data_IF_309430978092
#
_entry.id   IF_309430978092
#
_cell.length_a   1.000
_cell.length_b   1.000
_cell.length_c   1.000
_cell.angle_alpha   90.00
_cell.angle_beta   90.00
_cell.angle_gamma   90.00
#
_symmetry.space_group_name_H-M   'P 1'
#
loop_
_entity.id
_entity.type
_entity.pdbx_description
1 polymer ?
#
# COMPACT_ATOMS: atom_id res chain seq x y z
N UNK A 1 12.23 -2.42 6.12
CA UNK A 1 13.94 -2.36 5.54
C UNK A 1 14.20 -3.33 4.52
N UNK A 2 14.39 -4.48 4.97
CA UNK A 2 14.46 -5.67 4.08
C UNK A 2 13.70 -5.68 2.58
N UNK A 3 12.04 -6.15 2.89
CA UNK A 3 11.27 -6.26 1.95
C UNK A 3 11.44 -4.87 0.70
N UNK A 4 11.35 -3.55 1.41
CA UNK A 4 11.48 -2.58 0.71
C UNK A 4 13.09 -2.68 -0.02
N UNK A 5 14.08 -2.93 0.32
CA UNK A 5 15.10 -3.25 -0.94
C UNK A 5 14.83 -4.41 -1.94
N UNK A 6 13.84 -5.38 -1.41
CA UNK A 6 14.20 -6.29 -2.29
C UNK A 6 13.29 -6.10 -3.09
N UNK A 7 12.08 -5.59 -2.95
CA UNK A 7 11.01 -4.87 -4.16
C UNK A 7 11.59 -3.85 -5.15
N UNK A 8 12.28 -3.10 -4.68
CA UNK A 8 13.12 -1.68 -5.56
C UNK A 8 14.03 -2.94 -6.19
N UNK A 9 14.35 -3.58 -5.56
CA UNK A 9 15.57 -4.74 -6.58
C UNK A 9 14.82 -5.37 -7.33
N UNK A 10 13.79 -5.64 -7.48
CA UNK A 10 12.34 -6.31 -8.19
C UNK A 10 11.98 -5.68 -9.87
N UNK A 11 11.87 -4.18 -9.02
CA UNK A 11 11.20 -3.21 -10.14
C UNK A 11 12.31 -2.74 -10.93
N UNK A 12 13.63 -2.46 -10.15
CA UNK A 12 14.64 -2.03 -10.87
C UNK A 12 15.40 -3.15 -12.13
N UNK A 13 15.25 -4.54 -11.74
CA UNK A 13 15.02 -5.25 -12.54
C UNK A 13 14.04 -5.46 -13.44
N UNK A 14 13.43 -4.40 -13.74
CA UNK A 14 12.01 -5.03 -14.49
C UNK A 14 11.06 -6.32 -14.58
N UNK A 15 10.96 -7.07 -13.30
CA UNK A 15 10.03 -8.28 -12.81
C UNK A 15 8.70 -7.89 -12.88
N UNK A 16 8.05 -8.19 -14.05
CA UNK A 16 6.76 -8.10 -14.49
C UNK A 16 6.00 -8.71 -13.45
N UNK A 17 6.82 -9.73 -12.60
CA UNK A 17 5.38 -10.23 -11.62
C UNK A 17 6.45 -10.44 -10.59
N UNK A 18 6.12 -10.23 -9.27
CA UNK A 18 6.49 -9.99 -7.40
C UNK A 18 5.95 -10.76 -6.52
N UNK A 19 6.29 -12.03 -6.71
CA UNK A 19 5.27 -13.53 -5.59
C UNK A 19 5.93 -12.72 -4.22
N UNK A 20 5.07 -13.32 -3.26
CA UNK A 20 5.70 -12.48 -1.75
C UNK A 20 5.75 -11.06 -1.76
N UNK A 21 5.30 -10.44 -2.64
CA UNK A 21 5.42 -8.75 -1.91
C UNK A 21 4.95 -8.22 -0.66
N UNK A 22 3.73 -9.31 -0.35
CA UNK A 22 3.08 -8.85 0.85
C UNK A 22 3.39 -9.80 1.90
N UNK A 23 3.39 -9.61 3.29
CA UNK A 23 3.04 -10.49 4.33
C UNK A 23 4.27 -11.47 4.98
N UNK A 24 5.38 -11.58 3.93
CA UNK A 24 6.56 -12.27 4.28
C UNK A 24 7.29 -12.57 5.03
N UNK A 25 7.61 -13.16 6.45
CA UNK A 25 8.47 -12.71 7.49
C UNK A 25 9.45 -14.30 7.24
N UNK A 26 10.26 -14.41 8.49
CA UNK A 26 10.93 -15.06 8.99
C UNK A 26 11.53 -16.04 7.31
N UNK A 27 12.06 -15.41 6.73
CA UNK A 27 12.61 -16.30 5.32
C UNK A 27 11.26 -16.99 5.02
N UNK A 28 9.97 -16.70 4.87
CA UNK A 28 9.22 -17.50 4.12
C UNK A 28 8.58 -18.69 4.99
N UNK A 29 8.99 -18.40 6.57
CA UNK A 29 8.31 -19.86 7.63
C UNK A 29 7.08 -19.21 8.02
N UNK A 30 7.04 -17.64 7.54
CA UNK A 30 5.71 -16.99 8.58
C UNK A 30 5.01 -16.01 7.71
N UNK A 31 3.66 -16.00 7.67
CA UNK A 31 3.35 -14.56 7.36
C UNK A 31 2.69 -13.83 8.45
N UNK A 32 3.13 -12.49 8.17
CA UNK A 32 2.36 -11.51 9.29
C UNK A 32 1.23 -10.48 9.09
N UNK A 33 0.18 -10.46 9.59
CA UNK A 33 -0.98 -9.03 9.15
C UNK A 33 -0.51 -8.01 8.94
N UNK A 34 0.09 -7.59 10.46
CA UNK A 34 0.85 -6.36 10.10
C UNK A 34 2.13 -6.10 9.22
N UNK A 35 2.20 -6.84 8.90
CA UNK A 35 3.81 -7.01 8.27
C UNK A 35 3.05 -6.88 6.78
N UNK A 36 2.27 -7.44 6.36
CA UNK A 36 1.05 -7.09 5.03
C UNK A 36 0.95 -5.95 4.93
N UNK A 37 0.15 -5.04 5.75
CA UNK A 37 0.09 -3.61 6.03
C UNK A 37 1.30 -2.66 5.71
N UNK A 38 1.87 -3.14 6.40
CA UNK A 38 3.66 -2.61 6.19
C UNK A 38 3.86 -2.47 4.34
N UNK A 39 3.91 -3.48 4.43
CA UNK A 39 4.29 -4.09 2.85
C UNK A 39 3.29 -3.57 1.90
N UNK A 40 1.89 -2.88 2.05
CA UNK A 40 1.05 -2.36 0.84
C UNK A 40 1.11 -1.06 1.24
N UNK A 41 1.52 -0.45 2.28
CA UNK A 41 2.03 1.09 2.58
C UNK A 41 3.41 1.57 1.46
N UNK A 42 4.41 0.55 1.64
CA UNK A 42 5.14 0.56 0.72
C UNK A 42 4.89 0.14 -0.94
N UNK A 43 4.10 -0.86 -1.30
CA UNK A 43 4.08 -1.04 -2.45
C UNK A 43 2.68 -0.04 -3.06
N UNK A 44 2.32 0.57 -2.32
CA UNK A 44 1.78 1.88 -2.83
C UNK A 44 2.65 3.05 -3.01
N UNK A 45 3.60 3.43 -2.37
CA UNK A 45 4.75 4.17 -1.87
C UNK A 45 5.37 4.21 -3.66
N UNK A 46 5.95 3.00 -3.89
CA UNK A 46 6.63 2.39 -5.19
C UNK A 46 5.60 2.51 -6.22
N UNK A 47 4.46 1.92 -6.52
CA UNK A 47 3.21 2.36 -7.47
C UNK A 47 3.27 3.80 -7.81
N UNK A 48 3.00 4.14 -6.85
CA UNK A 48 3.18 6.53 -6.60
C UNK A 48 4.13 6.67 -7.63
N UNK A 49 5.52 6.37 -7.09
CA UNK A 49 6.93 7.07 -7.56
C UNK A 49 7.03 6.31 -8.97
N UNK A 50 6.52 5.27 -9.68
CA UNK A 50 5.96 4.70 -11.04
C UNK A 50 5.32 5.46 -11.94
N UNK A 51 4.50 6.34 -10.96
CA UNK A 51 3.59 7.35 -11.69
C UNK A 51 4.42 8.64 -12.82
N UNK A 52 4.00 8.62 -13.98
CA UNK A 52 5.08 9.48 -14.49
C UNK A 52 4.46 11.34 -13.86
N UNK A 53 5.19 11.99 -14.25
CA UNK A 53 4.97 13.84 -13.39
C UNK A 53 4.10 14.35 -14.70
N UNK A 54 3.46 14.94 -14.86
CA UNK A 54 2.70 15.78 -15.37
C UNK A 54 3.67 17.27 -16.12
N UNK A 55 3.36 17.35 -17.41
CA UNK A 55 3.67 18.15 -18.28
C UNK A 55 3.38 19.27 -18.48
N UNK A 56 2.14 19.68 -18.03
CA UNK A 56 1.60 20.96 -18.13
C UNK A 56 2.16 22.09 -17.63
N UNK A 57 1.72 23.32 -17.77
CA UNK A 57 2.25 24.77 -17.52
C UNK A 57 1.65 25.18 -16.17
N UNK A 58 0.49 24.37 -15.68
CA UNK A 58 0.12 23.96 -14.26
C UNK A 58 1.06 23.22 -13.41
N UNK A 59 1.77 22.12 -13.98
CA UNK A 59 2.66 21.21 -13.56
C UNK A 59 3.79 21.41 -13.22
N UNK A 60 4.26 22.54 -14.17
CA UNK A 60 5.93 23.39 -13.92
C UNK A 60 5.70 24.49 -12.75
N UNK A 61 4.51 24.95 -12.52
CA UNK A 61 4.24 25.55 -11.24
C UNK A 61 4.87 27.03 -11.33
N UNK A 62 4.97 27.57 -12.85
CA UNK A 62 5.84 28.67 -12.80
C UNK A 62 5.15 30.28 -12.26
N UNK A 63 3.67 30.23 -12.31
CA UNK A 63 2.96 31.57 -11.64
C UNK A 63 3.06 31.45 -10.42
N UNK A 64 3.10 30.32 -9.63
CA UNK A 64 3.82 29.99 -8.25
C UNK A 64 4.86 30.48 -7.77
N UNK A 65 6.03 30.24 -8.57
CA UNK A 65 7.16 30.93 -8.34
C UNK A 65 7.27 32.49 -8.69
N UNK A 66 6.47 33.13 -9.79
CA UNK A 66 6.57 34.36 -9.72
C UNK A 66 6.09 35.00 -8.62
N UNK A 67 4.90 34.13 -7.60
CA UNK A 67 3.88 35.04 -7.37
C UNK A 67 4.79 34.84 -5.59
N UNK A 68 5.56 34.16 -5.56
CA UNK A 68 6.21 33.80 -4.18
C UNK A 68 7.45 35.04 -4.26
N UNK A 69 7.88 36.09 -3.58
CA UNK A 69 9.20 36.56 -3.45
C UNK A 69 10.24 35.56 -2.54
N UNK A 70 11.85 36.02 -2.78
CA UNK A 70 12.98 34.83 -2.96
C UNK A 70 12.93 35.64 -1.15
N UNK A 71 12.91 34.33 -0.63
CA UNK A 71 13.09 34.11 1.01
C UNK A 71 11.40 33.71 1.55
N UNK A 72 10.25 33.76 0.62
CA UNK A 72 9.54 33.45 1.06
C UNK A 72 8.64 31.55 1.26
N UNK A 73 6.99 31.69 1.61
CA UNK A 73 7.02 30.23 1.48
C UNK A 73 6.08 30.14 0.60
N UNK A 74 5.68 28.60 -0.02
CA UNK A 74 4.32 28.02 -0.75
C UNK A 74 3.54 28.31 -0.10
N UNK A 75 3.21 27.51 1.06
CA UNK A 75 1.87 27.14 1.85
C UNK A 75 0.26 27.83 1.33
N UNK A 76 0.53 29.59 1.19
CA UNK A 76 -0.87 30.40 0.93
C UNK A 76 -0.80 30.14 -0.54
N UNK A 77 0.22 29.69 -1.56
CA UNK A 77 0.36 30.23 -2.70
C UNK A 77 -1.44 29.67 -3.60
N UNK A 78 -1.73 30.35 -4.30
CA UNK A 78 -2.81 30.17 -5.40
C UNK A 78 -2.97 28.49 -5.60
N UNK A 79 -1.95 28.06 -6.15
CA UNK A 79 -1.74 26.81 -7.03
C UNK A 79 -1.31 25.37 -5.48
N UNK A 80 -0.86 26.19 -4.49
CA UNK A 80 -0.86 25.16 -3.20
C UNK A 80 -1.92 25.02 -3.03
N UNK A 81 -2.83 26.31 -2.40
CA UNK A 81 -4.24 25.89 -2.16
C UNK A 81 -5.19 25.20 -3.03
N UNK A 82 -4.86 25.04 -4.44
CA UNK A 82 -5.74 24.33 -5.09
C UNK A 82 -5.47 22.69 -5.58
N UNK A 83 -4.31 22.36 -5.16
CA UNK A 83 -3.63 21.33 -5.01
C UNK A 83 -3.63 20.51 -3.80
N UNK A 84 -3.19 20.85 -2.78
CA UNK A 84 -2.55 20.65 -1.77
C UNK A 84 -2.90 19.04 -1.00
N UNK A 85 -4.70 18.98 -1.68
CA UNK A 85 -4.96 17.93 -0.89
C UNK A 85 -5.22 16.51 -1.69
N UNK A 86 -4.62 17.02 -3.29
CA UNK A 86 -5.11 15.65 -3.83
C UNK A 86 -3.10 15.37 -4.39
N UNK A 87 -2.33 16.50 -4.63
CA UNK A 87 -0.85 17.17 -5.05
C UNK A 87 0.15 15.55 -4.65
N UNK A 88 -0.34 14.52 -3.47
CA UNK A 88 0.89 13.84 -2.40
C UNK A 88 0.05 12.84 -2.26
N UNK A 89 0.57 11.63 -2.58
CA UNK A 89 0.23 10.47 -2.04
C UNK A 89 -0.26 10.64 -0.19
N UNK A 90 -1.41 10.33 -0.03
CA UNK A 90 -1.94 10.18 1.66
C UNK A 90 -0.94 8.47 1.89
N UNK A 91 -0.79 8.83 2.90
CA UNK A 91 -0.31 7.22 3.53
C UNK A 91 -1.05 6.82 4.07
N UNK A 92 -1.03 5.12 3.82
CA UNK A 92 -1.79 4.41 4.32
C UNK A 92 -1.84 4.27 5.86
N UNK A 93 -0.68 3.89 6.66
CA UNK A 93 -0.48 3.59 7.86
C UNK A 93 1.10 4.64 8.17
N UNK A 94 2.06 5.24 7.78
CA UNK A 94 2.80 6.12 8.10
C UNK A 94 1.99 7.04 9.12
N UNK A 95 2.90 7.37 10.23
CA UNK A 95 2.17 8.76 11.09
C UNK A 95 3.32 9.49 11.06
N UNK A 96 3.42 10.66 10.13
CA UNK A 96 3.58 12.14 9.87
C UNK A 96 3.81 13.01 10.99
N UNK A 97 3.32 12.78 12.25
CA UNK A 97 2.94 13.23 13.04
C UNK A 97 4.42 13.90 13.65
N UNK A 98 4.79 15.22 14.67
CA UNK A 98 5.65 15.38 15.05
C UNK A 98 6.05 14.49 16.73
N UNK A 99 6.92 14.74 17.46
CA UNK A 99 7.06 13.79 18.20
C UNK A 99 6.27 13.83 19.56
N UNK A 100 5.99 15.25 19.98
CA UNK A 100 5.05 15.78 20.85
C UNK A 100 3.71 14.83 20.69
N UNK A 101 3.22 15.01 19.56
CA UNK A 101 1.76 14.77 19.61
C UNK A 101 1.68 13.18 18.96
N UNK A 102 2.61 12.37 18.56
CA UNK A 102 2.60 11.12 18.45
C UNK A 102 2.44 10.12 19.97
N UNK A 103 3.21 10.96 20.63
CA UNK A 103 3.79 11.07 22.46
C UNK A 103 2.76 10.61 22.84
N UNK A 104 1.65 11.84 22.45
CA UNK A 104 0.04 12.16 23.49
C UNK A 104 -0.82 11.61 22.40
N UNK A 105 -0.45 10.78 21.61
CA UNK A 105 -1.29 9.91 20.85
C UNK A 105 -1.68 8.79 21.50
N UNK A 106 -0.36 8.20 22.26
CA UNK A 106 -0.23 6.90 22.77
C UNK A 106 1.07 6.02 21.94
N UNK A 107 1.57 6.66 21.60
CA UNK A 107 3.23 6.52 21.11
C UNK A 107 3.21 4.47 20.21
N UNK A 108 2.13 5.37 19.19
CA UNK A 108 1.82 3.31 18.57
C UNK A 108 2.74 3.55 17.43
N UNK A 109 3.38 2.20 17.72
CA UNK A 109 4.13 2.05 16.83
C UNK A 109 3.57 1.23 15.48
N UNK A 110 4.28 0.77 14.38
CA UNK A 110 4.21 0.70 13.27
C UNK A 110 3.37 -0.66 13.07
N UNK A 111 3.84 -1.48 13.90
CA UNK A 111 2.72 -3.08 14.33
C UNK A 111 1.29 -2.50 14.93
N UNK A 112 1.07 -2.08 16.24
CA UNK A 112 -0.06 -1.31 16.60
C UNK A 112 -0.81 -0.64 15.65
N UNK A 113 -0.34 0.19 14.59
CA UNK A 113 -1.40 0.99 13.63
C UNK A 113 -2.00 0.07 12.58
N UNK A 114 -0.95 -0.89 12.03
CA UNK A 114 -0.97 -1.72 11.58
C UNK A 114 -2.06 -2.67 11.66
N UNK A 115 -1.97 -3.16 12.91
CA UNK A 115 -3.32 -3.94 13.43
C UNK A 115 -4.60 -3.92 13.17
N UNK A 116 -4.81 -2.58 13.79
CA UNK A 116 -6.10 -1.54 13.31
C UNK A 116 -7.03 -1.50 12.07
N UNK A 117 -5.69 -1.46 11.13
CA UNK A 117 -5.89 -1.70 9.86
C UNK A 117 -6.40 -3.27 9.04
N UNK A 118 -5.34 -4.08 9.26
CA UNK A 118 -6.15 -5.07 9.00
C UNK A 118 -6.92 -5.75 9.77
N UNK A 119 -7.61 -5.28 11.21
CA UNK A 119 -9.06 -5.90 11.69
C UNK A 119 -10.00 -5.25 11.07
N UNK A 120 -9.78 -3.80 10.72
CA UNK A 120 -11.00 -3.03 10.14
C UNK A 120 -11.13 -3.66 8.41
N UNK A 121 -10.48 -4.17 7.58
CA UNK A 121 -10.33 -4.60 6.40
C UNK A 121 -11.09 -5.56 6.57
N UNK A 122 -11.15 -6.59 7.42
CA UNK A 122 -11.36 -7.78 7.31
C UNK A 122 -12.80 -7.62 8.21
N UNK A 123 -13.00 -6.70 8.76
CA UNK A 123 -14.18 -6.54 9.36
C UNK A 123 -15.32 -6.27 8.38
N UNK A 124 -14.72 -4.93 7.38
CA UNK A 124 -15.37 -4.63 7.04
C UNK A 124 -15.80 -5.27 5.40
N UNK A 125 -15.27 -6.48 5.38
CA UNK A 125 -14.93 -7.40 3.87
C UNK A 125 -16.36 -7.49 3.53
N UNK A 126 -16.31 -7.06 2.21
CA UNK A 126 -18.37 -7.86 1.44
C UNK A 126 -17.46 -8.25 0.35
N UNK A 127 -17.64 -9.54 -0.17
CA UNK A 127 -17.44 -10.42 -0.99
C UNK A 127 -18.01 -10.23 -2.14
N UNK A 128 -17.11 -10.07 -3.49
CA UNK A 128 -17.94 -9.60 -4.65
C UNK A 128 -19.24 -10.56 -4.76
N UNK A 129 -20.24 -9.32 -5.91
CA UNK A 129 -21.23 -10.49 -5.63
C UNK A 129 -21.46 -11.40 -6.26
N UNK A 130 -20.47 -12.08 -7.33
CA UNK A 130 -20.90 -13.17 -8.14
C UNK A 130 -20.35 -14.44 -7.02
N UNK A 131 -19.37 -14.25 -5.77
CA UNK A 131 -18.87 -15.26 -4.72
C UNK A 131 -20.05 -16.49 -4.68
N UNK A 132 -20.61 -16.25 -4.67
CA UNK A 132 -21.86 -17.11 -3.98
C UNK A 132 -21.79 -17.94 -5.23
N UNK A 133 -22.44 -17.84 -6.52
CA UNK A 133 -22.56 -18.33 -7.73
C UNK A 133 -21.22 -19.36 -8.49
N UNK A 134 -20.13 -18.77 -8.56
CA UNK A 134 -18.62 -19.32 -7.96
C UNK A 134 -18.34 -20.24 -7.29
N UNK A 135 -18.97 -20.57 -5.77
CA UNK A 135 -18.67 -20.97 -4.97
C UNK A 135 -19.91 -22.30 -5.12
N UNK A 136 -20.91 -21.97 -5.59
CA UNK A 136 -21.83 -23.55 -5.63
C UNK A 136 -21.18 -24.31 -7.06
N UNK A 137 -20.90 -23.31 -8.36
CA UNK A 137 -20.10 -24.21 -9.50
C UNK A 137 -18.92 -25.15 -9.19
N UNK A 138 -18.03 -24.74 -8.21
CA UNK A 138 -16.89 -25.01 -7.28
C UNK A 138 -17.08 -26.28 -6.66
N UNK A 139 -18.20 -26.07 -5.77
CA UNK A 139 -18.67 -27.13 -4.37
C UNK A 139 -18.26 -28.99 -4.79
N UNK A 140 -18.62 -28.97 -5.96
CA UNK A 140 -18.68 -30.29 -6.69
C UNK A 140 -17.27 -31.33 -6.67
N UNK A 141 -16.69 -30.13 -7.60
CA UNK A 141 -15.65 -30.73 -7.55
C UNK A 141 -14.41 -30.91 -6.94
N UNK A 142 -14.54 -30.03 -5.77
CA UNK A 142 -13.76 -29.61 -4.63
C UNK A 142 -13.99 -30.85 -3.58
N UNK A 143 -15.62 -31.45 -3.76
CA UNK A 143 -15.16 -32.49 -2.86
C UNK A 143 -15.68 -33.95 -3.43
N UNK A 144 -15.30 -33.78 -5.03
CA UNK A 144 -14.57 -35.07 -5.69
C UNK A 144 -13.31 -35.61 -4.79
N UNK A 145 -12.39 -34.34 -5.41
CA UNK A 145 -11.19 -34.45 -5.24
C UNK A 145 -10.31 -34.09 -3.69
N UNK A 146 -11.38 -33.96 -2.96
CA UNK A 146 -10.98 -33.79 -1.46
C UNK A 146 -11.37 -35.58 -1.34
N UNK A 147 -13.01 -36.10 -1.70
CA UNK A 147 -12.88 -37.84 -1.70
C UNK A 147 -11.65 -38.66 -2.37
N UNK A 148 -11.01 -37.81 -3.74
CA UNK A 148 -9.71 -38.64 -3.76
C UNK A 148 -8.31 -38.66 -3.55
N UNK A 149 -8.27 -37.76 -2.59
CA UNK A 149 -7.23 -37.61 -1.56
C UNK A 149 -6.32 -36.48 -1.56
N UNK A 150 -6.97 -35.45 -2.81
CA UNK A 150 -6.33 -34.22 -2.83
C UNK A 150 -5.35 -34.40 -4.36
N UNK A 151 -4.74 -33.31 -4.39
CA UNK A 151 -3.06 -33.85 -5.27
C UNK A 151 -2.06 -34.73 -4.72
N UNK A 152 -1.18 -35.50 -5.97
CA UNK A 152 -0.51 -36.57 -4.79
C UNK A 152 0.55 -35.46 -4.66
N UNK A 153 2.10 -35.77 -3.59
CA UNK A 153 3.14 -34.83 -3.89
C UNK A 153 3.89 -34.66 -5.19
N UNK A 154 4.11 -33.78 -5.58
CA UNK A 154 4.83 -33.77 -6.86
C UNK A 154 6.00 -34.12 -6.72
N UNK A 155 6.99 -35.19 -7.48
CA UNK A 155 8.00 -35.81 -7.33
C UNK A 155 9.04 -35.13 -7.39
#
# INVERSE_FOLDING_TARGET
QETTMAIWGALMGQATMVLHAAGWLEGGLTFGYEKFINDIEMLQSIAEICVRPGDSLDDLALDAIAEVPPGGHFFAAAHTMQRYEHAFYPPLLADLSNFGSWTAAGARDSAARAAAIWQKVLADFTPPAQSAEIADRLAPYIETQTKAGGAPPLD
#
